data_IF_679781138624
#
_entry.id   IF_679781138624
#
_cell.length_a   1.000
_cell.length_b   1.000
_cell.length_c   1.000
_cell.angle_alpha   90.00
_cell.angle_beta   90.00
_cell.angle_gamma   90.00
#
_symmetry.space_group_name_H-M   'P 1'
#
loop_
_entity.id
_entity.type
_entity.pdbx_description
1 polymer ?
#
# COMPACT_ATOMS: atom_id res chain seq x y z
N UNK A 1 -6.10 24.98 -9.19
CA UNK A 1 -5.01 23.60 -9.52
C UNK A 1 -6.10 22.48 -10.56
N UNK A 2 -5.70 22.60 -11.51
CA UNK A 2 -6.23 21.97 -12.85
C UNK A 2 -6.23 21.04 -12.93
N UNK A 3 -6.70 19.78 -12.32
CA UNK A 3 -7.54 18.68 -11.60
C UNK A 3 -6.76 17.88 -13.07
N UNK A 4 -5.71 17.21 -13.28
CA UNK A 4 -5.86 16.39 -14.10
C UNK A 4 -6.16 15.18 -14.55
N UNK A 5 -6.86 15.03 -15.94
CA UNK A 5 -8.19 13.77 -16.13
C UNK A 5 -7.31 12.44 -15.56
N UNK A 6 -6.57 12.10 -15.83
CA UNK A 6 -5.87 10.88 -15.47
C UNK A 6 -6.38 10.57 -13.82
N UNK A 7 -5.86 11.66 -13.09
CA UNK A 7 -6.23 11.24 -11.59
C UNK A 7 -7.47 11.54 -10.73
N UNK A 8 -8.59 12.41 -11.61
CA UNK A 8 -9.99 12.16 -11.94
C UNK A 8 -10.11 10.92 -12.14
N UNK A 9 -9.61 10.24 -13.07
CA UNK A 9 -10.59 8.92 -13.65
C UNK A 9 -9.70 7.77 -12.37
N UNK A 10 -8.19 8.01 -11.79
CA UNK A 10 -7.88 6.92 -11.48
C UNK A 10 -8.55 7.08 -9.64
N UNK A 11 -9.23 8.17 -9.21
CA UNK A 11 -10.01 8.28 -8.19
C UNK A 11 -11.14 7.88 -7.99
N UNK A 12 -11.94 8.53 -9.42
CA UNK A 12 -12.93 7.08 -9.57
C UNK A 12 -13.26 5.93 -9.43
N UNK A 13 -12.09 5.57 -10.42
CA UNK A 13 -11.75 4.10 -10.49
C UNK A 13 -12.01 3.47 -9.00
N UNK A 14 -11.03 3.85 -8.41
CA UNK A 14 -10.95 3.77 -6.70
C UNK A 14 -11.96 3.74 -5.86
N UNK A 15 -12.88 5.26 -5.85
CA UNK A 15 -14.12 4.76 -5.67
C UNK A 15 -14.92 3.61 -5.73
N UNK A 16 -15.21 3.27 -7.61
CA UNK A 16 -16.18 2.09 -7.88
C UNK A 16 -15.35 0.97 -7.31
N UNK A 17 -13.99 0.60 -7.20
CA UNK A 17 -13.50 -0.57 -6.04
C UNK A 17 -14.11 -0.79 -4.92
N UNK A 18 -13.95 0.58 -4.12
CA UNK A 18 -14.47 1.15 -2.96
C UNK A 18 -15.92 -0.23 -2.27
N UNK A 19 -16.57 1.08 -3.25
CA UNK A 19 -18.23 0.68 -3.57
C UNK A 19 -18.80 -0.65 -3.74
N UNK A 20 -18.63 -1.08 -5.14
CA UNK A 20 -18.60 -2.24 -6.04
C UNK A 20 -18.03 -3.60 -6.43
N UNK A 21 -16.64 -3.21 -5.35
CA UNK A 21 -15.71 -3.99 -5.90
C UNK A 21 -14.98 -4.04 -7.05
N UNK A 22 -13.74 -4.69 -7.08
CA UNK A 22 -13.25 -5.21 -8.30
C UNK A 22 -13.55 -5.24 -9.38
N UNK A 23 -14.33 -6.23 -9.57
CA UNK A 23 -15.20 -6.81 -10.47
C UNK A 23 -16.10 -5.36 -11.36
N UNK A 24 -15.99 -5.01 -10.84
CA UNK A 24 -17.21 -4.03 -10.94
C UNK A 24 -16.19 -2.64 -11.91
N UNK A 25 -14.99 -2.62 -11.59
CA UNK A 25 -14.32 -1.76 -12.69
C UNK A 25 -14.26 -1.85 -13.87
N UNK A 26 -15.17 -1.46 -14.68
CA UNK A 26 -15.04 -1.87 -16.25
C UNK A 26 -15.28 -0.37 -16.86
N UNK A 27 -14.75 -0.30 -18.17
CA UNK A 27 -15.04 0.78 -18.85
C UNK A 27 -16.18 1.48 -18.78
N UNK A 28 -17.45 1.07 -19.44
CA UNK A 28 -19.02 1.26 -19.01
C UNK A 28 -19.05 1.97 -17.32
N UNK A 29 -19.16 1.50 -16.32
CA UNK A 29 -18.97 1.82 -15.16
C UNK A 29 -18.43 3.15 -14.60
N UNK A 30 -16.45 2.89 -15.25
CA UNK A 30 -15.78 4.43 -14.88
C UNK A 30 -16.33 5.49 -15.96
N UNK A 31 -16.78 5.24 -17.22
CA UNK A 31 -17.19 5.90 -18.09
C UNK A 31 -18.62 6.96 -17.54
N UNK A 32 -19.69 5.67 -16.65
CA UNK A 32 -20.95 6.56 -16.27
C UNK A 32 -20.13 7.23 -15.09
N UNK A 33 -19.61 6.82 -14.07
CA UNK A 33 -19.19 7.34 -12.65
C UNK A 33 -18.50 8.49 -12.88
N UNK A 34 -17.17 8.76 -14.21
CA UNK A 34 -16.33 9.82 -14.32
C UNK A 34 -17.11 11.21 -15.49
N UNK A 35 -18.23 10.92 -16.50
CA UNK A 35 -18.58 11.29 -17.16
C UNK A 35 -17.38 11.72 -18.52
N UNK A 36 -16.57 10.80 -18.69
CA UNK A 36 -15.85 11.04 -19.74
C UNK A 36 -15.94 9.72 -20.91
N UNK A 37 -16.08 9.91 -22.24
CA UNK A 37 -16.19 8.93 -22.83
C UNK A 37 -15.30 7.62 -22.81
N UNK A 38 -15.74 6.34 -23.05
CA UNK A 38 -15.00 5.31 -23.81
C UNK A 38 -14.39 5.20 -24.15
N UNK A 39 -13.77 6.08 -25.45
CA UNK A 39 -12.70 6.24 -26.43
C UNK A 39 -11.96 7.25 -25.69
N UNK A 40 -12.45 8.26 -24.51
CA UNK A 40 -11.31 9.37 -23.87
C UNK A 40 -11.04 7.98 -22.85
N UNK A 41 -11.36 7.43 -21.94
CA UNK A 41 -11.35 6.34 -21.60
C UNK A 41 -9.92 5.43 -22.25
N UNK A 42 -10.04 5.34 -23.30
CA UNK A 42 -9.12 4.48 -24.00
C UNK A 42 -7.91 4.61 -24.44
N UNK A 43 -8.30 6.42 -24.34
CA UNK A 43 -7.13 7.24 -24.56
C UNK A 43 -6.52 7.05 -23.35
N UNK A 44 -6.49 7.36 -22.42
CA UNK A 44 -5.63 7.50 -20.79
C UNK A 44 -5.18 5.66 -20.62
N UNK A 45 -6.32 4.57 -21.03
CA UNK A 45 -5.83 3.38 -20.50
C UNK A 45 -5.97 2.35 -21.38
N UNK A 46 -5.24 2.22 -22.63
CA UNK A 46 -5.42 1.16 -23.45
C UNK A 46 -6.48 -0.03 -23.07
N UNK A 47 -6.31 -0.68 -22.30
CA UNK A 47 -6.34 -1.62 -21.56
C UNK A 47 -7.10 -1.87 -20.23
N UNK A 48 -7.98 -3.12 -19.77
CA UNK A 48 -7.78 -2.43 -18.28
C UNK A 48 -7.17 -3.37 -17.58
N UNK A 49 -5.85 -4.31 -18.31
CA UNK A 49 -4.88 -3.94 -17.31
C UNK A 49 -3.55 -3.11 -17.43
N UNK A 50 -3.87 -2.35 -18.04
CA UNK A 50 -2.93 -0.61 -17.85
C UNK A 50 -3.94 -0.34 -16.90
N UNK A 51 -5.27 0.07 -16.69
CA UNK A 51 -5.89 0.89 -15.97
C UNK A 51 -5.87 0.51 -14.62
N UNK A 52 -5.51 -1.24 -14.64
CA UNK A 52 -4.90 -1.30 -12.99
C UNK A 52 -3.77 -1.14 -12.26
N UNK A 53 -2.51 -1.73 -13.87
CA UNK A 53 -0.90 -1.04 -13.21
C UNK A 53 -0.99 0.61 -12.79
N UNK A 54 -1.25 1.35 -13.68
CA UNK A 54 -1.58 2.83 -13.33
C UNK A 54 -2.42 3.03 -11.92
N UNK A 55 -3.90 2.64 -11.18
CA UNK A 55 -3.96 2.68 -9.95
C UNK A 55 -3.12 2.25 -9.31
N UNK A 56 -2.68 0.72 -9.34
CA UNK A 56 -1.53 0.55 -8.11
C UNK A 56 -0.48 1.36 -8.23
N UNK A 57 0.44 1.85 -8.89
CA UNK A 57 1.17 2.82 -9.21
C UNK A 57 1.01 3.79 -8.71
N UNK A 58 -0.31 4.58 -8.49
CA UNK A 58 -0.41 5.74 -7.72
C UNK A 58 -1.28 5.90 -6.37
N UNK A 59 -1.18 4.58 -6.12
CA UNK A 59 -1.54 4.16 -4.94
C UNK A 59 -0.36 3.73 -4.17
N UNK A 60 0.14 2.99 -4.43
CA UNK A 60 2.14 3.18 -4.47
C UNK A 60 3.10 4.14 -3.88
N UNK A 61 2.17 5.04 -5.32
CA UNK A 61 3.26 6.85 -4.90
C UNK A 61 2.74 7.64 -3.89
N UNK A 62 1.27 7.27 -3.81
CA UNK A 62 0.35 8.13 -2.21
C UNK A 62 1.33 7.61 -1.07
N UNK A 63 1.42 6.36 -0.58
CA UNK A 63 1.58 5.35 0.06
C UNK A 63 3.04 5.86 0.74
N UNK A 64 4.20 5.65 -0.22
CA UNK A 64 5.19 5.96 -0.42
C UNK A 64 5.52 7.66 0.24
N UNK A 65 5.27 8.73 0.18
CA UNK A 65 4.60 9.66 0.16
C UNK A 65 3.96 10.37 1.85
N UNK A 66 3.05 9.35 2.49
CA UNK A 66 3.03 9.00 3.83
C UNK A 66 3.97 8.33 4.38
N UNK A 67 4.46 7.31 4.09
CA UNK A 67 5.70 7.15 5.05
C UNK A 67 7.33 7.95 4.95
N UNK A 68 7.40 8.68 4.04
CA UNK A 68 8.18 9.84 3.78
C UNK A 68 7.92 10.67 4.54
N UNK A 69 6.45 11.15 4.57
CA UNK A 69 5.89 12.32 5.72
C UNK A 69 6.10 12.10 7.18
N UNK A 70 5.40 10.83 7.23
CA UNK A 70 5.90 10.11 8.84
C UNK A 70 7.16 9.74 9.24
N UNK A 71 8.04 9.28 8.40
CA UNK A 71 9.51 9.18 8.92
C UNK A 71 10.73 10.69 8.57
N UNK A 72 10.08 11.96 8.15
CA UNK A 72 10.63 12.90 8.15
C UNK A 72 11.87 12.89 6.85
N UNK A 73 11.56 11.99 5.85
CA UNK A 73 12.45 11.88 4.70
C UNK A 73 12.35 10.71 4.05
N UNK A 74 13.55 10.34 2.46
CA UNK A 74 13.49 9.45 1.88
C UNK A 74 13.33 7.99 3.07
N UNK A 75 13.04 7.05 2.42
CA UNK A 75 13.62 5.78 3.17
C UNK A 75 15.23 5.79 3.57
N UNK A 76 16.49 6.63 2.21
CA UNK A 76 17.82 6.20 2.09
C UNK A 76 18.35 7.34 3.61
N UNK A 77 17.71 8.04 3.54
CA UNK A 77 18.05 9.38 4.81
C UNK A 77 17.92 9.01 6.00
N UNK A 78 16.95 7.78 6.42
CA UNK A 78 16.48 8.01 7.66
C UNK A 78 16.89 6.77 8.31
N UNK A 79 17.23 6.12 9.46
CA UNK A 79 17.02 5.23 9.80
C UNK A 79 16.51 3.88 9.88
N UNK A 80 16.76 2.43 10.28
CA UNK A 80 15.34 1.78 10.14
C UNK A 80 14.49 1.94 11.06
N UNK A 81 14.90 2.56 12.31
CA UNK A 81 13.97 2.85 13.30
C UNK A 81 12.79 3.66 12.79
N UNK A 82 13.25 4.70 12.24
CA UNK A 82 11.97 5.70 11.62
C UNK A 82 11.26 5.47 10.52
N UNK A 83 12.00 4.43 9.43
CA UNK A 83 11.55 3.43 8.43
C UNK A 83 9.85 2.91 8.95
N UNK A 84 10.54 2.24 10.19
CA UNK A 84 9.54 1.06 10.71
C UNK A 84 8.90 1.77 11.76
N UNK A 85 8.83 2.74 12.15
CA UNK A 85 7.91 3.43 12.75
C UNK A 85 6.57 4.48 11.96
N UNK A 86 7.45 4.76 11.24
CA UNK A 86 6.52 5.42 9.83
C UNK A 86 5.48 4.31 9.06
N UNK A 87 6.05 3.12 9.04
CA UNK A 87 5.34 1.83 8.50
C UNK A 87 4.30 1.50 9.82
N UNK A 88 4.26 1.53 11.02
CA UNK A 88 3.72 1.05 12.16
C UNK A 88 2.38 2.30 12.05
N UNK A 89 3.10 3.86 12.31
CA UNK A 89 1.76 4.54 11.80
C UNK A 89 0.99 4.66 10.33
N UNK A 90 1.06 4.78 9.36
CA UNK A 90 0.34 4.73 8.39
C UNK A 90 -0.37 3.75 8.48
N UNK A 91 0.04 2.31 8.89
CA UNK A 91 -0.85 1.39 8.85
C UNK A 91 -1.36 0.79 9.80
N UNK A 92 -1.06 1.90 10.98
CA UNK A 92 -2.12 1.32 12.08
C UNK A 92 -3.60 1.80 12.03
N UNK A 93 -4.07 2.28 10.53
CA UNK A 93 -5.66 2.03 10.85
C UNK A 93 -5.63 1.16 9.69
N UNK A 94 -7.30 0.64 9.92
CA UNK A 94 -7.85 -0.45 9.34
C UNK A 94 -8.04 -0.05 7.67
N UNK A 95 -7.08 -1.02 6.89
CA UNK A 95 -7.93 -0.48 5.24
C UNK A 95 -9.17 -0.33 4.96
N UNK A 96 -8.80 0.27 3.33
CA UNK A 96 -10.27 0.44 2.81
C UNK A 96 -10.64 -0.22 2.14
N UNK A 97 -11.80 -1.19 1.67
CA UNK A 97 -11.77 -2.14 0.75
C UNK A 97 -11.30 -2.25 -0.45
N UNK A 98 -10.92 -1.26 -0.75
CA UNK A 98 -10.23 -0.70 -1.99
C UNK A 98 -8.95 -1.50 -1.58
N UNK A 99 -8.08 -0.71 -0.83
CA UNK A 99 -7.24 -1.30 -0.52
C UNK A 99 -6.80 -2.59 -0.40
N UNK A 100 -7.68 -3.26 0.14
CA UNK A 100 -7.49 -5.05 0.19
C UNK A 100 -8.02 -5.57 -0.97
N UNK A 101 -8.58 -5.54 -2.05
CA UNK A 101 -9.09 -5.93 -2.81
C UNK A 101 -7.77 -6.01 -3.94
N UNK A 102 -6.95 -4.81 -4.04
CA UNK A 102 -6.40 -3.74 -4.84
C UNK A 102 -4.86 -4.77 -4.53
N UNK A 103 -4.51 -5.10 -3.24
CA UNK A 103 -3.91 -6.15 -2.92
C UNK A 103 -3.74 -7.24 -2.82
N UNK A 104 -4.64 -8.12 -2.88
CA UNK A 104 -5.02 -9.50 -3.66
C UNK A 104 -5.26 -9.55 -4.82
N UNK A 105 -5.49 -8.49 -5.45
CA UNK A 105 -5.34 -8.87 -7.09
C UNK A 105 -3.67 -8.52 -7.84
N UNK A 106 -3.32 -7.59 -7.23
CA UNK A 106 -1.56 -7.50 -7.12
C UNK A 106 -0.87 -8.79 -6.48
N UNK A 107 -1.20 -9.41 -5.72
CA UNK A 107 -0.38 -11.09 -5.63
C UNK A 107 -0.59 -11.34 -6.77
N UNK A 108 -1.76 -12.11 -7.32
CA UNK A 108 -1.85 -12.70 -8.80
C UNK A 108 -1.26 -11.95 -10.19
N UNK A 109 -0.91 -11.01 -9.94
CA UNK A 109 -0.49 -10.01 -11.25
C UNK A 109 1.15 -9.84 -11.00
N UNK A 110 2.25 -9.99 -11.49
CA UNK A 110 3.52 -9.77 -11.21
C UNK A 110 4.04 -8.58 -11.87
N UNK A 111 3.96 -7.79 -12.38
CA UNK A 111 3.84 -6.51 -13.25
C UNK A 111 3.33 -5.63 -11.88
N UNK A 112 2.42 -5.39 -11.57
CA UNK A 112 1.43 -5.01 -10.49
C UNK A 112 2.35 -5.35 -8.27
N UNK A 113 2.39 -6.73 -8.92
CA UNK A 113 3.26 -7.17 -7.51
C UNK A 113 4.35 -6.22 -7.61
N UNK A 114 5.41 -6.28 -8.33
CA UNK A 114 6.48 -5.87 -8.70
C UNK A 114 7.04 -3.87 -8.22
N UNK A 115 5.53 -3.08 -8.66
CA UNK A 115 5.61 -2.23 -8.20
C UNK A 115 5.36 -1.88 -6.46
N UNK A 116 4.97 -3.00 -5.57
CA UNK A 116 4.53 -2.59 -4.45
C UNK A 116 5.95 -3.33 -4.00
N UNK A 117 6.54 -4.30 -4.21
CA UNK A 117 7.80 -4.78 -3.70
C UNK A 117 8.74 -3.56 -3.84
N UNK A 118 8.91 -3.09 -5.20
CA UNK A 118 9.70 -1.62 -5.27
C UNK A 118 9.26 -0.56 -4.15
N UNK A 119 8.21 -0.48 -4.13
CA UNK A 119 7.79 1.09 -2.93
C UNK A 119 7.77 -0.12 -1.62
N UNK A 120 7.47 -0.92 -1.12
CA UNK A 120 7.85 -1.57 0.48
C UNK A 120 9.33 -2.19 0.61
N UNK A 121 10.12 -2.52 -0.46
CA UNK A 121 11.55 -2.95 0.27
C UNK A 121 12.30 -1.61 0.98
N UNK A 122 12.43 -0.36 -0.26
CA UNK A 122 13.28 0.58 0.95
C UNK A 122 13.29 0.84 2.52
N UNK A 123 11.65 0.52 2.88
CA UNK A 123 11.16 0.73 4.08
C UNK A 123 11.50 -0.47 5.53
N UNK A 124 11.53 -1.47 4.69
CA UNK A 124 11.65 -2.82 5.35
C UNK A 124 13.23 -3.53 5.86
N UNK A 125 13.31 -4.29 6.66
CA UNK A 125 14.34 -5.28 6.75
C UNK A 125 14.04 -6.84 7.10
N UNK A 126 14.17 -7.42 6.06
CA UNK A 126 13.72 -8.77 6.20
C UNK A 126 14.63 -9.66 6.82
N UNK A 127 15.73 -9.26 7.34
CA UNK A 127 16.98 -9.78 7.66
C UNK A 127 17.17 -9.38 9.16
N UNK A 128 16.41 -8.32 9.71
CA UNK A 128 15.95 -8.11 11.60
C UNK A 128 15.23 -8.58 12.02
N UNK A 129 15.00 -9.26 12.84
CA UNK A 129 14.12 -10.08 13.61
C UNK A 129 13.04 -9.07 14.16
N UNK A 130 13.23 -8.26 14.44
CA UNK A 130 12.59 -6.60 14.96
C UNK A 130 11.58 -5.73 14.15
N UNK A 131 12.54 -5.75 13.10
CA UNK A 131 11.62 -5.12 11.74
C UNK A 131 10.95 -5.86 11.47
N UNK A 132 10.80 -7.63 11.00
CA UNK A 132 9.83 -8.31 10.35
C UNK A 132 8.52 -8.24 11.69
N UNK A 133 8.70 -8.09 13.20
CA UNK A 133 7.82 -8.17 14.30
C UNK A 133 7.31 -7.05 13.77
N UNK A 134 7.85 -5.54 13.66
CA UNK A 134 6.53 -4.55 13.56
C UNK A 134 6.09 -4.51 12.21
N UNK A 135 6.88 -4.98 11.44
CA UNK A 135 5.85 -5.21 9.79
C UNK A 135 4.56 -5.89 9.84
N UNK A 136 4.88 -6.94 10.69
CA UNK A 136 3.63 -8.07 10.95
C UNK A 136 2.50 -7.60 11.53
N UNK A 137 2.99 -6.54 12.87
CA UNK A 137 1.84 -5.97 13.42
C UNK A 137 1.31 -4.71 12.57
N UNK A 138 2.28 -4.18 11.81
CA UNK A 138 1.14 -3.31 10.97
C UNK A 138 0.55 -3.89 10.04
N UNK A 139 0.93 -4.80 9.30
CA UNK A 139 0.24 -5.33 8.04
C UNK A 139 -1.47 -6.40 8.65
N UNK A 140 -0.76 -6.99 10.02
CA UNK A 140 -2.08 -7.36 11.47
C UNK A 140 -2.86 -6.46 11.46
N UNK A 141 -2.54 -5.27 11.41
CA UNK A 141 -3.70 -3.65 11.74
C UNK A 141 -4.11 -3.32 11.01
N UNK A 142 -3.55 -2.97 9.73
CA UNK A 142 -3.96 -2.98 8.34
C UNK A 142 -5.83 -4.04 7.74
N UNK A 143 -5.16 -5.18 7.88
CA UNK A 143 -6.00 -6.53 7.34
C UNK A 143 -7.32 -6.84 8.02
N UNK A 144 -6.82 -6.51 9.43
CA UNK A 144 -7.58 -7.39 11.05
C UNK A 144 -9.24 -7.25 10.05
N UNK A 145 -9.55 -6.08 10.62
CA UNK A 145 -10.94 -5.42 10.40
C UNK A 145 -12.14 -6.16 9.12
N UNK A 146 -10.89 -6.60 8.09
CA UNK A 146 -11.29 -7.15 6.95
C UNK A 146 -11.74 -8.80 7.18
N UNK A 147 -10.53 -9.34 7.40
CA UNK A 147 -10.41 -11.11 7.53
C UNK A 147 -11.12 -11.77 8.44
N UNK A 148 -11.82 -10.84 9.52
CA UNK A 148 -12.28 -10.94 10.71
C UNK A 148 -13.65 -10.64 11.49
N UNK A 149 -14.73 -11.87 12.14
CA UNK A 149 -15.87 -11.16 12.14
C UNK A 149 -16.16 -10.02 12.89
N UNK A 150 -14.78 -9.42 14.04
CA UNK A 150 -15.45 -8.17 14.74
C UNK A 150 -14.02 -7.70 14.62
N UNK A 151 -14.29 -6.03 14.27
CA UNK A 151 -13.14 -5.37 14.15
C UNK A 151 -12.66 -4.95 15.36
N UNK A 152 -10.91 -4.94 15.43
CA UNK A 152 -10.27 -4.54 16.63
C UNK A 152 -11.07 -3.06 17.27
N UNK A 153 -11.09 -3.10 18.40
CA UNK A 153 -11.27 -1.95 18.80
C UNK A 153 -10.43 -0.94 19.24
N UNK A 154 -10.77 0.74 19.14
CA UNK A 154 -9.27 1.66 19.10
C UNK A 154 -8.24 0.92 20.51
N UNK A 155 -9.21 0.50 21.75
CA UNK A 155 -7.69 0.18 22.00
C UNK A 155 -7.13 -1.12 22.14
N UNK A 156 -7.50 -2.18 22.06
CA UNK A 156 -6.99 -2.94 21.05
C UNK A 156 -5.82 -2.25 20.01
N UNK A 157 -5.94 -1.86 18.68
CA UNK A 157 -5.11 -1.50 18.16
C UNK A 157 -4.44 -0.22 19.03
N UNK A 158 -5.04 0.37 19.76
CA UNK A 158 -3.62 1.45 20.39
C UNK A 158 -2.34 0.07 21.29
N UNK A 159 -3.05 -0.92 21.83
CA UNK A 159 -2.25 -1.55 22.65
C UNK A 159 -1.46 -2.54 21.65
N UNK A 160 -1.92 -2.84 20.35
CA UNK A 160 -1.06 -3.25 19.78
C UNK A 160 0.43 -2.33 18.92
N UNK A 161 0.06 -1.53 18.58
CA UNK A 161 0.41 -0.09 18.57
C UNK A 161 2.04 -0.01 19.15
N UNK A 162 1.46 -0.16 20.86
CA UNK A 162 2.12 0.05 21.64
C UNK A 162 3.31 -0.52 22.04
N UNK A 163 2.90 -2.41 21.74
CA UNK A 163 3.44 -3.25 22.00
C UNK A 163 4.71 -3.31 20.81
N UNK A 164 4.24 -2.76 19.95
CA UNK A 164 5.28 -2.54 18.43
C UNK A 164 6.70 -1.72 19.03
N UNK A 165 6.60 -0.74 19.79
CA UNK A 165 7.04 0.10 20.23
C UNK A 165 8.53 -0.27 20.75
N UNK A 166 7.38 -1.45 21.54
CA UNK A 166 9.06 -2.66 22.23
C UNK A 166 10.07 -3.09 21.56
N UNK A 167 9.52 -3.29 19.84
CA UNK A 167 10.44 -3.78 18.75
C UNK A 167 11.69 -2.95 18.77
N UNK A 168 10.60 -1.60 18.18
CA UNK A 168 10.77 -0.64 17.87
C UNK A 168 12.21 -0.21 18.56
N UNK A 169 12.57 0.08 19.58
CA UNK A 169 13.13 0.52 20.27
C UNK A 169 14.08 -0.25 20.56
N UNK A 170 14.16 -1.35 19.92
CA UNK A 170 15.63 -2.32 19.91
C UNK A 170 16.61 -1.97 18.31
N UNK A 171 15.93 -1.54 17.56
CA UNK A 171 16.59 -1.00 16.29
C UNK A 171 17.23 0.55 15.95
N UNK A 172 18.09 0.51 15.27
CA UNK A 172 19.12 0.89 15.08
C UNK A 172 18.64 2.20 14.88
N UNK A 173 19.34 3.49 15.54
CA UNK A 173 18.56 4.96 14.93
C UNK A 173 19.80 5.67 14.00
N UNK A 174 20.87 5.10 13.44
CA UNK A 174 21.47 5.40 12.71
C UNK A 174 20.68 5.22 11.31
N UNK A 175 21.00 6.12 10.54
CA UNK A 175 20.93 6.00 9.01
C UNK A 175 21.56 5.16 8.39
N UNK A 176 21.09 4.06 7.53
CA UNK A 176 21.35 3.12 6.69
C UNK A 176 20.49 2.95 5.67
N UNK A 177 21.45 2.46 4.84
CA UNK A 177 21.15 2.09 3.03
C UNK A 177 20.02 1.09 3.34
N UNK A 178 19.03 1.11 2.80
CA UNK A 178 18.41 -0.34 2.65
C UNK A 178 18.51 -1.48 1.86
N UNK A 179 18.31 -2.33 2.37
CA UNK A 179 18.87 -3.92 1.91
C UNK A 179 18.70 -3.88 0.29
N UNK A 180 19.66 -4.30 -0.35
CA UNK A 180 19.36 -4.71 -1.62
C UNK A 180 17.76 -5.56 -1.68
N UNK A 181 17.17 -5.11 -2.79
CA UNK A 181 16.01 -6.46 -2.92
C UNK A 181 16.69 -7.55 -3.15
N UNK A 182 16.80 -8.59 -2.13
CA UNK A 182 16.89 -9.87 -2.80
C UNK A 182 15.80 -10.51 -3.66
N UNK A 183 16.39 -11.21 -4.63
CA UNK A 183 15.39 -11.83 -5.29
C UNK A 183 14.61 -13.21 -4.59
N UNK A 184 12.88 -12.36 -4.38
CA UNK A 184 12.35 -13.29 -3.82
C UNK A 184 11.73 -14.09 -4.25
N UNK A 185 12.75 -14.80 -5.34
CA UNK A 185 12.03 -15.60 -6.62
C UNK A 185 12.51 -16.98 -6.54
N UNK A 186 12.99 -17.19 -5.58
CA UNK A 186 13.62 -18.94 -5.43
C UNK A 186 13.04 -19.27 -4.05
N UNK A 187 11.98 -19.89 -3.71
CA UNK A 187 11.76 -21.06 -2.19
C UNK A 187 10.23 -21.51 -2.36
N UNK A 188 9.22 -21.26 -3.18
CA UNK A 188 8.05 -22.33 -3.35
C UNK A 188 8.13 -23.25 -4.38
N UNK A 189 9.01 -24.63 -3.60
CA UNK A 189 9.08 -25.80 -4.26
C UNK A 189 7.88 -26.46 -3.81
#
# INVERSE_FOLDING_TARGET
>A
MRTNKKDLLLATALSIVESDGLAALTYDSLSAASGISKSGLIYHFPTRHQLLVELNTSAARTWTRELEAAAGGPASKVSLRQRMHALLEVESHSATRADLLLSIDANLNEEIRAIWDQALAPWTDPHNPHAVVVQLIADGLWVYDHINARPLTQQQRQAAVKTAHIFLNKLSTTPSKPSPTSDFTNNIK
#
